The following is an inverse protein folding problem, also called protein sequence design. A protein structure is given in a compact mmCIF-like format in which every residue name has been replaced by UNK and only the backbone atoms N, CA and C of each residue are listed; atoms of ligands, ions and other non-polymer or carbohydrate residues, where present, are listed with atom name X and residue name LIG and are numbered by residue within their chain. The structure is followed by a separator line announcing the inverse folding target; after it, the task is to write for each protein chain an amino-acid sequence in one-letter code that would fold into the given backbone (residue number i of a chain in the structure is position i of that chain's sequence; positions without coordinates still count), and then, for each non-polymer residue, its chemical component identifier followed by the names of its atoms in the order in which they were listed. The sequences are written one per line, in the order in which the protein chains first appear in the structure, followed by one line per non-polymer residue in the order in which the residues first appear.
data_IF_672129248916
#
_entry.id   IF_672129248916
#
_cell.length_a   1.000
_cell.length_b   1.000
_cell.length_c   1.000
_cell.angle_alpha   90.00
_cell.angle_beta   90.00
_cell.angle_gamma   90.00
#
_symmetry.space_group_name_H-M   'P 1'
#
loop_
_entity.id
_entity.type
_entity.pdbx_description
1 polymer ?
#
# COMPACT_ATOMS: atom_id res chain seq x y z
N UNK A 1 -23.51 6.37 15.35
CA UNK A 1 -23.21 5.37 13.75
C UNK A 1 -22.82 6.17 12.96
N UNK A 2 -21.64 5.60 12.01
CA UNK A 2 -21.21 6.52 10.94
C UNK A 2 -22.68 6.44 10.28
N UNK A 3 -23.32 7.07 8.86
CA UNK A 3 -24.12 6.80 8.23
C UNK A 3 -23.58 5.79 6.82
N UNK A 4 -22.51 5.73 6.69
CA UNK A 4 -21.70 5.14 5.30
C UNK A 4 -20.09 4.93 6.35
N UNK A 5 -19.02 3.49 5.82
CA UNK A 5 -18.20 3.48 5.95
C UNK A 5 -17.66 2.60 5.08
N UNK A 6 -16.21 2.74 5.01
CA UNK A 6 -15.33 1.87 4.48
C UNK A 6 -14.26 0.92 5.20
N UNK A 7 -13.99 -0.18 4.84
CA UNK A 7 -13.30 -1.16 5.39
C UNK A 7 -12.15 -1.89 4.58
N UNK A 8 -10.82 -1.62 5.15
CA UNK A 8 -9.42 -1.27 3.97
C UNK A 8 -8.85 -2.77 5.31
N UNK A 9 -9.07 -4.06 4.24
CA UNK A 9 -8.53 -5.18 4.59
C UNK A 9 -6.72 -4.85 4.51
N UNK A 10 -6.00 -5.01 5.68
CA UNK A 10 -4.63 -4.50 5.47
C UNK A 10 -3.73 -5.82 5.12
N UNK A 11 -4.08 -6.58 5.67
CA UNK A 11 -4.13 -8.27 5.37
C UNK A 11 -4.05 -8.36 3.67
N UNK A 12 -5.24 -8.09 2.86
CA UNK A 12 -4.86 -8.32 1.26
C UNK A 12 -3.82 -7.58 1.16
N UNK A 13 -3.44 -5.97 1.34
CA UNK A 13 -2.63 -5.25 1.22
C UNK A 13 -1.03 -6.24 0.98
N UNK A 14 -0.75 -6.74 2.38
CA UNK A 14 0.19 -7.74 2.75
C UNK A 14 0.29 -8.59 2.07
N UNK A 15 -0.40 -9.21 1.05
CA UNK A 15 -0.61 -10.58 0.60
C UNK A 15 -0.55 -10.11 -0.92
N UNK A 16 -1.08 -9.42 -1.74
CA UNK A 16 -0.81 -8.74 -2.19
C UNK A 16 0.93 -8.47 -2.58
N UNK A 17 1.22 -7.49 -1.93
CA UNK A 17 2.70 -7.64 -1.67
C UNK A 17 3.47 -8.53 -2.16
N UNK A 18 3.63 -9.73 -0.88
CA UNK A 18 4.47 -10.72 -0.66
C UNK A 18 4.28 -11.58 -2.58
N UNK A 19 3.02 -11.59 -2.78
CA UNK A 19 2.72 -12.09 -4.44
C UNK A 19 3.77 -11.36 -5.52
N UNK A 20 3.80 -9.98 -5.46
CA UNK A 20 4.47 -9.30 -6.38
C UNK A 20 5.65 -9.42 -6.22
N UNK A 21 6.41 -9.49 -5.23
CA UNK A 21 7.85 -9.49 -4.58
C UNK A 21 8.27 -11.21 -5.10
N UNK A 22 7.13 -12.03 -5.16
CA UNK A 22 7.25 -13.72 -5.54
C UNK A 22 7.62 -13.52 -7.48
N UNK A 23 6.68 -12.24 -7.58
CA UNK A 23 7.24 -12.33 -9.11
C UNK A 23 8.05 -11.50 -9.94
N UNK A 24 8.69 -10.62 -9.22
CA UNK A 24 9.60 -9.36 -9.22
C UNK A 24 10.84 -10.00 -9.46
N UNK A 25 11.62 -11.59 -9.92
CA UNK A 25 12.75 -11.98 -9.98
C UNK A 25 13.74 -11.36 -9.67
N UNK A 26 13.94 -11.19 -8.05
CA UNK A 26 14.41 -9.73 -7.00
C UNK A 26 14.42 -8.27 -7.36
N UNK A 27 13.71 -7.72 -8.61
CA UNK A 27 13.38 -6.13 -8.50
C UNK A 27 12.68 -5.72 -7.52
N UNK A 28 12.86 -4.43 -6.89
CA UNK A 28 12.19 -3.83 -5.90
C UNK A 28 11.20 -3.49 -6.07
N UNK A 29 10.14 -3.64 -5.25
CA UNK A 29 8.96 -3.56 -5.15
C UNK A 29 8.69 -1.98 -4.45
N UNK A 30 8.31 -1.03 -5.15
CA UNK A 30 7.83 0.51 -5.12
C UNK A 30 6.33 0.29 -4.58
N UNK A 31 5.94 0.65 -3.54
CA UNK A 31 4.35 0.95 -3.53
C UNK A 31 3.40 2.31 -3.61
N UNK A 32 3.09 2.43 -4.93
CA UNK A 32 2.38 3.73 -4.69
C UNK A 32 1.46 3.76 -4.35
N UNK A 33 1.27 5.10 -3.38
CA UNK A 33 0.17 5.36 -1.96
C UNK A 33 -0.72 6.53 -2.71
N UNK A 34 -0.11 7.69 -3.68
CA UNK A 34 -1.00 8.65 -4.37
C UNK A 34 -2.49 8.29 -3.89
N UNK A 35 -3.20 10.10 -4.18
CA UNK A 35 -4.44 10.08 -3.67
C UNK A 35 -4.78 9.38 -2.37
N UNK A 36 -3.93 9.35 -1.02
CA UNK A 36 -4.50 8.95 0.22
C UNK A 36 -4.44 7.21 0.06
N UNK A 37 -3.15 6.86 -0.67
CA UNK A 37 -3.57 5.21 -1.03
C UNK A 37 -4.60 4.81 -1.89
N UNK A 38 -4.60 5.48 -2.89
CA UNK A 38 -6.34 5.69 -4.16
C UNK A 38 -7.85 5.21 -3.11
N UNK A 39 -8.06 6.22 -2.36
CA UNK A 39 -8.59 6.35 -1.55
C UNK A 39 -8.52 4.85 -0.21
N UNK A 40 -7.80 4.01 0.18
CA UNK A 40 -7.66 3.13 1.17
C UNK A 40 -7.65 3.77 2.10
N UNK A 41 -6.45 4.82 2.53
CA UNK A 41 -5.84 5.12 3.30
C UNK A 41 -3.48 5.02 2.88
N UNK A 42 -3.36 5.96 2.72
CA UNK A 42 -2.10 6.19 2.34
C UNK A 42 -1.11 5.56 3.66
N UNK A 43 -1.25 5.96 4.90
CA UNK A 43 -0.52 5.74 5.73
C UNK A 43 -0.79 4.43 6.11
N UNK A 44 -1.71 3.60 6.58
CA UNK A 44 -1.85 1.90 7.02
C UNK A 44 -1.61 1.61 5.64
N UNK A 45 -1.86 1.98 4.46
CA UNK A 45 -1.45 0.75 2.96
C UNK A 45 -0.28 0.96 3.03
N UNK A 46 0.58 1.87 3.07
CA UNK A 46 1.94 2.02 3.03
C UNK A 46 2.66 1.24 3.91
N UNK A 47 2.47 1.58 5.44
CA UNK A 47 2.79 0.64 6.33
C UNK A 47 2.83 -0.87 6.22
N UNK A 48 1.36 -1.43 6.29
CA UNK A 48 1.21 -2.48 5.38
C UNK A 48 2.08 -3.33 3.91
N UNK A 49 2.15 -2.28 3.04
CA UNK A 49 3.49 -2.54 1.93
C UNK A 49 4.93 -2.78 2.43
N UNK A 50 4.86 -1.77 2.83
CA UNK A 50 6.58 -1.84 3.50
C UNK A 50 6.88 -3.05 4.80
N UNK A 51 5.70 -3.34 5.71
CA UNK A 51 5.90 -4.34 6.17
C UNK A 51 5.95 -5.54 5.68
N UNK A 52 5.37 -6.19 4.81
CA UNK A 52 5.57 -6.92 3.72
C UNK A 52 6.43 -6.97 2.84
N UNK A 53 7.51 -5.85 2.70
CA UNK A 53 8.73 -6.14 2.43
C UNK A 53 9.09 -5.00 0.58
N UNK A 54 7.89 -4.65 0.50
CA UNK A 54 7.86 -3.15 -0.59
C UNK A 54 9.32 -1.93 0.19
N UNK A 55 9.96 -1.74 -0.85
CA UNK A 55 11.19 -1.23 -0.06
C UNK A 55 11.13 0.41 -0.35
N UNK A 56 9.65 0.94 -1.02
CA UNK A 56 9.95 2.05 -0.78
C UNK A 56 8.58 2.64 -1.09
N UNK A 57 8.00 3.74 -0.56
CA UNK A 57 6.87 4.69 -1.21
C UNK A 57 7.06 5.83 -2.08
N UNK A 58 6.13 5.70 -3.20
CA UNK A 58 5.72 6.80 -4.33
C UNK A 58 4.56 7.63 -4.25
N UNK A 59 4.32 8.99 -3.98
CA UNK A 59 3.18 9.95 -3.72
C UNK A 59 3.46 10.57 -5.23
N UNK A 60 2.33 11.37 -5.52
CA UNK A 60 2.20 12.67 -6.75
C UNK A 60 2.43 13.59 -6.26
N UNK A 61 2.52 14.45 -4.72
CA UNK A 61 2.71 15.65 -4.60
C UNK A 61 3.78 15.77 -3.35
N UNK A 62 4.50 16.73 -3.14
CA UNK A 62 5.26 16.78 -2.16
C UNK A 62 4.37 16.63 -0.57
N UNK A 63 3.09 17.61 -0.69
CA UNK A 63 2.50 17.45 0.13
C UNK A 63 2.06 16.08 0.45
N UNK A 64 1.99 15.22 -0.43
CA UNK A 64 1.75 13.44 0.40
C UNK A 64 2.83 12.82 0.44
#
# INVERSE_FOLDING_TARGET
MARSELIVDLGAIRRNARTLLQALGGAELWAVVKADGYGHGAADAGAAALGAGATALCVATVPE
#
